data_IF_251470151918
#
_entry.id   IF_251470151918
#
_cell.length_a   1.000
_cell.length_b   1.000
_cell.length_c   1.000
_cell.angle_alpha   90.00
_cell.angle_beta   90.00
_cell.angle_gamma   90.00
#
_symmetry.space_group_name_H-M   'P 1'
#
loop_
_entity.id
_entity.type
_entity.pdbx_description
1 polymer ?
#
# COMPACT_ATOMS: atom_id res chain seq x y z
N UNK A 1 -33.51 -13.06 35.45
CA UNK A 1 -32.57 -13.44 34.25
C UNK A 1 -32.96 -13.20 32.37
N UNK A 2 -34.04 -13.50 32.12
CA UNK A 2 -34.32 -13.75 31.12
C UNK A 2 -34.21 -12.18 30.39
N UNK A 3 -35.25 -11.37 31.25
CA UNK A 3 -35.27 -9.90 30.76
C UNK A 3 -34.05 -9.03 30.44
N UNK A 4 -33.15 -9.35 31.24
CA UNK A 4 -31.41 -8.99 31.08
C UNK A 4 -30.91 -9.64 29.40
N UNK A 5 -30.92 -10.67 29.22
CA UNK A 5 -30.52 -11.32 27.90
C UNK A 5 -31.20 -10.77 26.68
N UNK A 6 -32.39 -10.46 26.79
CA UNK A 6 -32.72 -9.57 25.84
C UNK A 6 -32.44 -8.51 25.74
N UNK A 7 -32.35 -7.84 26.78
CA UNK A 7 -31.72 -6.59 26.57
C UNK A 7 -30.51 -6.15 26.13
N UNK A 8 -29.82 -7.13 26.29
CA UNK A 8 -28.51 -7.28 25.82
C UNK A 8 -28.62 -7.65 24.08
N UNK A 9 -29.44 -8.55 23.89
CA UNK A 9 -29.51 -8.87 22.79
C UNK A 9 -29.74 -7.86 21.29
N UNK A 10 -30.72 -7.53 22.26
CA UNK A 10 -31.31 -5.43 21.40
C UNK A 10 -30.38 -4.51 21.17
N UNK A 11 -29.88 -4.58 22.29
CA UNK A 11 -28.96 -3.33 22.27
C UNK A 11 -27.52 -3.85 21.67
N UNK A 12 -27.11 -5.38 21.44
CA UNK A 12 -25.97 -5.55 20.41
C UNK A 12 -26.33 -5.61 18.95
N UNK A 13 -27.74 -5.55 18.63
CA UNK A 13 -28.74 -5.73 17.54
C UNK A 13 -28.49 -4.21 16.74
N UNK A 14 -28.69 -3.26 18.00
CA UNK A 14 -28.77 -1.53 17.07
C UNK A 14 -27.60 -1.49 17.07
N UNK A 15 -26.05 -1.65 17.82
CA UNK A 15 -25.22 -1.74 17.33
C UNK A 15 -24.65 -1.95 16.43
N UNK A 16 -24.71 -3.21 16.02
CA UNK A 16 -24.49 -4.03 14.99
C UNK A 16 -25.11 -3.35 13.81
N UNK A 17 -26.58 -2.90 13.67
CA UNK A 17 -26.89 -1.97 12.41
C UNK A 17 -26.83 -1.07 12.33
N UNK A 18 -25.85 -0.24 13.46
CA UNK A 18 -25.41 1.24 13.42
C UNK A 18 -23.87 1.06 12.61
N UNK A 19 -23.72 -0.01 13.21
CA UNK A 19 -21.76 -0.24 12.47
C UNK A 19 -22.01 -0.44 10.74
N UNK A 20 -23.35 -1.55 10.93
CA UNK A 20 -23.43 -1.45 9.24
C UNK A 20 -23.30 -0.24 8.36
N UNK A 21 -24.24 0.73 8.74
CA UNK A 21 -25.20 1.92 8.29
C UNK A 21 -23.62 2.67 8.15
N UNK A 22 -23.07 2.65 9.45
CA UNK A 22 -21.86 3.67 9.10
C UNK A 22 -20.52 3.22 8.09
N UNK A 23 -20.53 1.44 8.25
CA UNK A 23 -20.03 1.36 7.35
C UNK A 23 -20.33 1.28 5.51
N UNK A 24 -21.59 0.98 5.87
CA UNK A 24 -21.91 1.69 3.85
C UNK A 24 -22.04 3.19 3.59
N UNK A 25 -21.80 3.97 4.78
CA UNK A 25 -22.06 5.49 4.43
C UNK A 25 -20.63 5.74 4.29
N UNK A 26 -19.58 4.94 5.13
CA UNK A 26 -17.94 5.12 4.58
C UNK A 26 -17.61 4.54 2.97
N UNK A 27 -18.02 4.07 3.17
CA UNK A 27 -17.87 2.87 1.59
C UNK A 27 -18.69 4.11 0.27
N UNK A 28 -19.82 4.16 0.46
CA UNK A 28 -20.37 5.45 -0.26
C UNK A 28 -19.71 6.52 -0.50
N UNK A 29 -19.15 7.15 0.60
CA UNK A 29 -18.07 8.15 0.89
C UNK A 29 -17.02 8.33 -0.46
N UNK A 30 -16.46 7.14 0.04
CA UNK A 30 -15.14 6.69 -0.97
C UNK A 30 -15.46 6.55 -2.33
N UNK A 31 -16.86 6.25 -2.34
CA UNK A 31 -16.91 5.70 -4.07
C UNK A 31 -17.88 7.28 -4.26
N UNK A 32 -18.18 8.07 -3.87
CA UNK A 32 -18.15 9.97 -4.54
C UNK A 32 -17.53 10.63 -4.90
N UNK A 33 -16.15 10.37 -3.93
CA UNK A 33 -14.49 10.60 -4.01
C UNK A 33 -13.85 10.34 -5.29
N UNK A 34 -14.19 8.53 -5.82
CA UNK A 34 -13.62 7.83 -6.58
C UNK A 34 -14.38 7.94 -7.96
N UNK A 35 -15.75 8.48 -7.70
CA UNK A 35 -16.40 9.28 -8.82
C UNK A 35 -16.20 10.69 -9.71
N UNK A 36 -16.36 11.44 -8.32
CA UNK A 36 -15.67 12.65 -8.71
C UNK A 36 -14.70 12.84 -9.30
N UNK A 37 -13.70 12.08 -9.07
CA UNK A 37 -11.87 12.13 -9.36
C UNK A 37 -12.09 12.16 -10.82
N UNK A 38 -12.71 10.55 -11.42
CA UNK A 38 -13.04 10.63 -13.07
C UNK A 38 -13.49 11.65 -13.85
N UNK A 39 -14.64 12.25 -13.07
CA UNK A 39 -15.17 13.40 -13.86
C UNK A 39 -13.84 14.21 -13.90
N UNK A 40 -13.53 14.56 -12.81
CA UNK A 40 -12.38 16.01 -12.73
C UNK A 40 -11.21 15.43 -13.52
N UNK A 41 -10.54 14.30 -13.62
CA UNK A 41 -9.44 14.02 -14.62
C UNK A 41 -9.77 13.71 -15.73
N UNK A 42 -10.91 14.48 -16.30
CA UNK A 42 -11.16 15.00 -17.42
C UNK A 42 -11.31 16.14 -18.04
N UNK A 43 -10.75 17.43 -16.71
CA UNK A 43 -10.26 18.26 -17.03
C UNK A 43 -8.80 18.77 -17.46
N UNK A 44 -8.40 19.74 -18.11
CA UNK A 44 -7.35 19.95 -19.11
C UNK A 44 -6.03 20.51 -17.86
N UNK A 45 -5.24 19.68 -17.43
CA UNK A 45 -4.00 19.74 -16.96
C UNK A 45 -3.92 18.66 -15.19
N UNK A 46 -5.25 17.93 -15.30
CA UNK A 46 -5.62 17.33 -14.15
C UNK A 46 -5.83 15.73 -14.69
N UNK A 47 -5.92 15.59 -16.17
CA UNK A 47 -5.73 14.39 -17.42
C UNK A 47 -4.61 14.17 -16.84
N UNK A 48 -3.00 15.03 -16.42
CA UNK A 48 -2.10 14.22 -16.52
C UNK A 48 -1.77 13.56 -14.95
N UNK A 49 -2.40 13.74 -14.09
CA UNK A 49 -2.44 13.31 -12.61
C UNK A 49 -3.67 11.93 -12.62
N UNK A 50 -3.93 11.37 -13.51
CA UNK A 50 -5.33 10.15 -13.24
C UNK A 50 -6.21 10.30 -12.43
N UNK A 51 -6.90 9.54 -12.19
CA UNK A 51 -8.28 9.92 -11.04
C UNK A 51 -7.92 8.93 -10.15
N UNK A 52 -7.36 7.90 -9.74
CA UNK A 52 -6.42 7.45 -8.80
C UNK A 52 -5.70 8.49 -8.02
N UNK A 53 -4.88 9.37 -8.42
CA UNK A 53 -4.05 10.12 -7.88
C UNK A 53 -4.92 11.63 -7.42
N UNK A 54 -6.13 12.23 -7.90
CA UNK A 54 -6.99 12.72 -7.66
C UNK A 54 -8.08 12.37 -6.31
N UNK A 55 -8.41 11.21 -6.64
CA UNK A 55 -8.95 10.74 -5.42
C UNK A 55 -8.00 10.93 -4.41
N UNK A 56 -7.06 10.06 -4.09
CA UNK A 56 -6.15 10.60 -3.08
C UNK A 56 -5.56 11.99 -2.73
N UNK A 57 -5.72 13.08 -3.76
CA UNK A 57 -5.46 14.13 -3.28
C UNK A 57 -6.58 14.61 -2.47
N UNK A 58 -8.08 14.61 -3.32
CA UNK A 58 -9.40 14.95 -2.97
C UNK A 58 -9.42 14.26 -1.32
N UNK A 59 -9.72 13.22 -0.66
CA UNK A 59 -9.18 12.83 0.28
C UNK A 59 -8.17 13.48 1.54
N UNK A 60 -6.74 13.82 0.81
CA UNK A 60 -6.12 14.05 1.60
C UNK A 60 -6.49 15.77 2.25
N UNK A 61 -6.85 16.79 1.12
CA UNK A 61 -7.58 17.95 0.94
C UNK A 61 -8.72 17.91 2.04
N UNK A 62 -9.12 16.81 2.04
CA UNK A 62 -10.81 17.26 3.03
C UNK A 62 -10.38 16.50 4.37
N UNK A 63 -8.94 15.44 4.92
CA UNK A 63 -8.68 15.53 6.23
C UNK A 63 -7.50 16.52 6.48
N UNK A 64 -7.30 17.35 6.06
CA UNK A 64 -6.82 18.79 6.40
C UNK A 64 -7.79 19.57 6.78
N UNK A 65 -8.90 20.40 5.72
CA UNK A 65 -9.46 21.39 6.39
C UNK A 65 -10.82 20.69 7.20
N UNK A 66 -11.42 19.50 6.57
CA UNK A 66 -12.60 18.97 7.76
C UNK A 66 -12.35 18.35 8.58
N UNK A 67 -10.99 17.68 8.32
CA UNK A 67 -10.75 16.21 9.26
C UNK A 67 -10.88 14.87 9.13
N UNK A 68 -10.98 14.06 10.01
CA UNK A 68 -11.47 12.51 9.88
C UNK A 68 -13.16 12.45 9.96
N UNK A 69 -13.78 11.80 8.95
CA UNK A 69 -14.91 11.20 9.49
C UNK A 69 -15.01 10.25 10.45
N UNK A 70 -14.96 10.52 11.82
CA UNK A 70 -14.70 9.12 12.78
C UNK A 70 -16.43 8.17 12.64
N UNK A 71 -17.32 8.94 12.28
CA UNK A 71 -18.31 8.07 12.41
C UNK A 71 -18.66 7.10 11.35
N UNK A 72 -17.14 7.60 9.98
CA UNK A 72 -16.98 6.48 8.90
C UNK A 72 -15.89 5.44 8.47
N UNK A 73 -15.59 5.63 9.46
CA UNK A 73 -13.84 5.20 10.00
C UNK A 73 -14.13 3.63 9.52
N UNK A 74 -15.25 2.89 9.70
CA UNK A 74 -15.14 1.39 9.50
C UNK A 74 -15.30 1.65 7.39
N UNK A 75 -16.01 1.83 7.00
CA UNK A 75 -16.30 2.04 5.86
C UNK A 75 -15.19 2.10 5.09
N UNK A 76 -14.53 3.29 5.22
CA UNK A 76 -13.20 4.19 4.93
C UNK A 76 -12.05 3.25 5.00
N UNK A 77 -11.68 2.29 5.80
CA UNK A 77 -10.73 1.36 6.04
C UNK A 77 -11.01 0.07 5.32
N UNK A 78 -12.60 -0.60 5.18
CA UNK A 78 -12.74 -1.00 4.48
C UNK A 78 -12.71 -0.56 3.07
N UNK A 79 -13.08 0.17 2.11
CA UNK A 79 -11.90 0.72 0.83
C UNK A 79 -10.74 0.76 0.85
N UNK A 80 -9.95 1.27 2.12
CA UNK A 80 -8.23 1.42 1.73
C UNK A 80 -8.15 -0.06 1.60
N UNK A 81 -8.59 -0.98 2.71
CA UNK A 81 -7.95 -2.43 2.67
C UNK A 81 -8.59 -3.38 1.91
N UNK A 82 -9.50 -3.78 2.01
CA UNK A 82 -10.89 -4.60 1.09
C UNK A 82 -10.60 -4.51 -0.75
N UNK A 83 -10.82 -3.06 -0.54
CA UNK A 83 -11.25 -2.80 -1.76
C UNK A 83 -9.79 -2.64 -3.00
N UNK A 84 -9.05 -2.32 -2.02
CA UNK A 84 -7.95 -2.50 -2.99
C UNK A 84 -7.55 -3.59 -2.91
N UNK A 85 -7.68 -4.86 -2.43
CA UNK A 85 -7.40 -6.21 -2.18
C UNK A 85 -8.06 -6.78 -3.60
N UNK A 86 -9.12 -6.49 -3.67
CA UNK A 86 -9.85 -6.74 -4.72
C UNK A 86 -10.11 -6.34 -6.05
N UNK A 87 -9.23 -4.95 -6.42
CA UNK A 87 -9.04 -4.49 -7.31
C UNK A 87 -7.45 -5.17 -7.72
N UNK A 88 -6.64 -5.04 -6.84
CA UNK A 88 -5.26 -6.10 -7.39
C UNK A 88 -5.59 -7.31 -7.80
N UNK A 89 -6.62 -8.67 -6.87
CA UNK A 89 -6.77 -9.33 -8.23
C UNK A 89 -7.54 -9.77 -9.28
N UNK A 90 -8.60 -8.34 -9.61
CA UNK A 90 -9.36 -8.12 -11.04
C UNK A 90 -7.84 -7.71 -11.61
N UNK A 91 -6.58 -7.17 -11.41
CA UNK A 91 -5.89 -6.86 -12.28
C UNK A 91 -5.17 -8.25 -12.72
N UNK A 92 -5.05 -9.09 -12.00
CA UNK A 92 -4.22 -10.04 -11.88
C UNK A 92 -4.72 -10.89 -13.34
N UNK A 93 -6.28 -10.84 -13.78
CA UNK A 93 -6.79 -11.90 -15.04
C UNK A 93 -6.42 -10.91 -15.86
N UNK A 94 -5.77 -9.94 -16.06
CA UNK A 94 -4.47 -8.71 -17.27
C UNK A 94 -3.54 -9.14 -17.28
N UNK A 95 -2.91 -9.72 -16.20
CA UNK A 95 -1.31 -10.08 -16.40
C UNK A 95 -0.58 -11.19 -17.07
N UNK A 96 -0.33 -11.43 -18.21
CA UNK A 96 0.70 -12.13 -18.62
C UNK A 96 0.96 -13.00 -18.13
N UNK A 97 0.71 -14.17 -18.37
CA UNK A 97 1.36 -15.23 -17.72
C UNK A 97 3.25 -15.50 -18.15
N UNK A 98 3.34 -14.90 -19.62
CA UNK A 98 4.52 -14.97 -20.06
C UNK A 98 5.30 -14.35 -19.49
N UNK A 99 4.82 -13.24 -19.17
CA UNK A 99 5.26 -11.55 -18.36
C UNK A 99 5.98 -12.85 -16.78
N UNK A 100 5.04 -13.40 -16.46
CA UNK A 100 5.16 -14.06 -14.96
C UNK A 100 6.63 -14.94 -14.64
N UNK A 101 6.59 -15.58 -16.24
CA UNK A 101 7.55 -16.70 -16.11
C UNK A 101 8.72 -16.42 -16.40
N UNK A 102 9.01 -14.93 -17.48
CA UNK A 102 9.98 -14.55 -18.16
C UNK A 102 10.41 -13.61 -16.90
N UNK A 103 9.96 -12.98 -16.53
CA UNK A 103 10.30 -11.93 -15.61
C UNK A 103 10.06 -11.80 -13.66
N UNK A 104 9.08 -12.85 -13.72
CA UNK A 104 8.87 -13.04 -12.22
C UNK A 104 10.02 -13.39 -11.44
N UNK A 105 11.21 -14.20 -11.59
CA UNK A 105 12.51 -14.51 -11.08
C UNK A 105 13.33 -13.76 -10.73
N UNK A 106 13.24 -12.62 -12.10
CA UNK A 106 13.86 -11.49 -12.27
C UNK A 106 13.58 -10.46 -11.41
N UNK A 107 12.74 -10.44 -11.33
CA UNK A 107 11.89 -8.87 -10.40
C UNK A 107 11.95 -9.74 -9.00
N UNK A 108 11.89 -10.62 -8.73
CA UNK A 108 12.14 -10.88 -7.35
C UNK A 108 13.59 -11.41 -7.02
N UNK A 109 14.67 -11.74 -7.26
CA UNK A 109 15.73 -11.00 -7.17
C UNK A 109 16.39 -9.38 -7.10
N UNK A 110 15.28 -9.18 -7.87
CA UNK A 110 15.62 -7.38 -7.63
C UNK A 110 14.98 -7.38 -6.28
N UNK A 111 13.49 -7.77 -5.99
CA UNK A 111 13.26 -7.39 -5.23
C UNK A 111 13.92 -7.71 -3.69
N UNK A 112 14.81 -8.90 -3.27
CA UNK A 112 15.54 -8.95 -2.32
C UNK A 112 16.64 -8.11 -2.59
N UNK A 113 17.49 -7.87 -3.24
CA UNK A 113 18.57 -6.37 -3.38
C UNK A 113 17.54 -5.52 -2.83
N UNK A 114 16.81 -4.75 -3.11
CA UNK A 114 16.13 -3.84 -2.98
C UNK A 114 15.42 -3.89 -1.06
N UNK A 115 15.09 -4.89 -0.97
CA UNK A 115 14.35 -5.19 0.51
C UNK A 115 15.67 -5.05 1.46
N UNK A 116 16.69 -5.97 1.43
CA UNK A 116 17.79 -6.06 1.59
C UNK A 116 18.36 -4.27 1.94
N UNK A 117 19.06 -3.69 1.00
CA UNK A 117 19.21 -2.51 1.06
C UNK A 117 18.50 -1.18 1.53
N UNK A 118 17.20 -1.26 1.31
CA UNK A 118 15.93 -0.40 1.98
C UNK A 118 16.22 -0.42 3.29
N UNK A 119 16.41 -1.94 3.66
CA UNK A 119 15.97 -1.81 5.37
C UNK A 119 17.05 -1.29 5.53
N UNK A 120 18.69 -1.79 5.41
CA UNK A 120 20.00 -1.64 5.76
C UNK A 120 20.10 0.04 5.12
N UNK A 121 19.89 0.81 4.31
CA UNK A 121 20.06 2.54 4.24
C UNK A 121 18.73 3.08 5.25
N UNK A 122 17.70 2.73 5.47
CA UNK A 122 16.78 3.12 6.63
C UNK A 122 17.85 3.08 8.10
N UNK A 123 17.98 1.80 8.24
CA UNK A 123 18.75 1.64 9.51
C UNK A 123 19.84 2.30 9.68
N UNK A 124 20.72 2.46 8.68
CA UNK A 124 22.46 2.89 8.89
C UNK A 124 22.10 4.46 9.04
N UNK A 125 21.24 5.21 8.13
CA UNK A 125 21.13 6.98 8.54
C UNK A 125 20.53 7.06 9.55
N UNK A 126 19.30 6.05 10.54
CA UNK A 126 18.90 6.17 11.73
C UNK A 126 19.99 6.26 12.31
N UNK A 127 20.97 5.23 12.60
CA UNK A 127 21.78 5.07 13.27
C UNK A 127 22.89 6.25 13.47
N UNK A 128 23.20 6.81 12.47
CA UNK A 128 24.24 7.95 12.45
C UNK A 128 23.08 9.30 12.36
N UNK A 129 22.07 9.49 12.35
CA UNK A 129 21.33 10.83 12.75
C UNK A 129 20.77 10.30 14.63
N UNK A 130 21.03 9.42 15.28
CA UNK A 130 20.84 9.19 16.51
C UNK A 130 19.12 8.84 16.74
N UNK A 131 18.56 8.75 15.81
CA UNK A 131 17.19 8.72 15.95
C UNK A 131 16.18 6.87 16.70
N UNK A 132 15.43 7.27 17.07
CA UNK A 132 14.39 6.31 17.61
C UNK A 132 14.92 5.14 17.06
N UNK A 133 15.35 3.94 17.99
CA UNK A 133 16.05 2.96 17.54
C UNK A 133 14.45 1.94 16.73
N UNK A 134 13.78 1.87 18.22
CA UNK A 134 11.87 0.96 17.87
C UNK A 134 11.25 1.60 16.44
N UNK A 135 11.08 2.84 16.38
CA UNK A 135 10.42 3.58 15.58
C UNK A 135 11.02 3.53 14.29
N UNK A 136 12.27 3.30 14.15
CA UNK A 136 13.45 3.27 13.33
C UNK A 136 13.45 2.08 12.60
N UNK A 137 12.92 0.85 13.24
CA UNK A 137 13.53 -0.24 12.61
C UNK A 137 11.92 -0.65 11.89
N UNK A 138 10.65 0.11 12.58
CA UNK A 138 9.22 -0.04 11.87
C UNK A 138 9.55 0.61 10.59
N UNK A 139 10.14 1.74 10.21
CA UNK A 139 10.09 2.47 9.32
C UNK A 139 11.06 1.74 8.20
N UNK A 140 12.46 0.79 8.38
CA UNK A 140 13.09 0.65 7.74
C UNK A 140 12.30 -0.78 6.98
N UNK A 141 11.63 -1.65 7.89
CA UNK A 141 11.14 -2.54 7.50
C UNK A 141 9.72 -2.22 6.88
N UNK A 142 9.14 -1.22 7.21
CA UNK A 142 7.81 -0.71 6.61
C UNK A 142 8.47 -0.28 4.59
N UNK A 143 9.79 1.05 4.68
CA UNK A 143 10.66 1.13 3.47
C UNK A 143 10.55 0.13 2.69
N UNK A 144 11.15 -1.22 3.32
CA UNK A 144 11.55 -1.88 2.54
C UNK A 144 11.32 -2.94 2.26
N UNK A 145 9.61 -2.85 2.11
CA UNK A 145 8.45 -3.79 2.11
C UNK A 145 7.56 -3.70 1.42
N UNK A 146 6.53 -3.39 2.03
CA UNK A 146 4.83 -2.71 1.72
C UNK A 146 4.29 -1.78 2.95
N UNK A 147 5.32 -1.44 3.39
CA UNK A 147 5.05 -0.10 4.37
C UNK A 147 4.11 -0.24 5.10
N UNK A 148 2.64 0.24 5.55
CA UNK A 148 1.94 -0.20 6.78
C UNK A 148 1.66 -1.02 7.18
N UNK A 149 1.22 -2.26 5.97
CA UNK A 149 1.24 -3.89 6.09
C UNK A 149 2.55 -4.21 6.76
N UNK A 150 3.43 -4.02 6.70
CA UNK A 150 4.79 -4.76 7.16
C UNK A 150 5.03 -4.38 8.19
N UNK A 151 5.15 -3.01 8.73
CA UNK A 151 4.82 -2.41 10.19
C UNK A 151 3.87 -3.72 11.10
N UNK A 152 2.83 -3.35 10.49
CA UNK A 152 1.29 -4.34 11.38
C UNK A 152 1.76 -5.62 11.39
N UNK A 153 2.39 -6.62 10.59
CA UNK A 153 2.59 -7.60 10.43
C UNK A 153 4.11 -7.88 11.31
N UNK A 154 5.09 -6.59 11.34
CA UNK A 154 6.29 -7.15 12.47
C UNK A 154 6.48 -6.52 13.91
N UNK A 155 5.05 -5.69 13.99
CA UNK A 155 4.97 -4.83 14.86
C UNK A 155 4.60 -5.80 16.50
N UNK A 156 3.71 -6.44 16.40
CA UNK A 156 3.85 -8.35 17.52
C UNK A 156 4.79 -8.61 17.74
N UNK A 157 6.15 -8.87 16.24
CA UNK A 157 7.11 -9.62 16.84
C UNK A 157 8.22 -9.14 17.56
N UNK A 158 7.98 -8.11 17.11
CA UNK A 158 8.72 -6.70 17.68
C UNK A 158 8.60 -5.98 19.07
N UNK A 159 7.18 -6.51 19.57
CA UNK A 159 7.01 -5.76 20.75
C UNK A 159 6.57 -4.43 20.57
N UNK A 160 5.94 -3.99 19.64
CA UNK A 160 6.01 -2.27 19.31
C UNK A 160 4.89 -1.83 19.81
N UNK A 161 5.63 -0.31 20.65
CA UNK A 161 4.70 -0.14 21.50
C UNK A 161 3.28 0.76 19.84
N UNK A 162 1.90 1.04 20.71
CA UNK A 162 0.91 1.51 19.75
C UNK A 162 0.98 3.04 18.80
N UNK A 163 1.36 3.50 20.12
CA UNK A 163 1.76 4.84 19.58
C UNK A 163 3.33 4.74 18.14
N UNK A 164 4.22 4.04 18.51
CA UNK A 164 5.07 3.64 17.32
C UNK A 164 4.78 3.35 16.24
N UNK A 165 3.86 2.25 15.91
CA UNK A 165 3.25 1.64 14.93
C UNK A 165 2.74 2.39 14.60
N UNK A 166 1.72 3.20 15.23
CA UNK A 166 0.76 4.63 14.61
C UNK A 166 1.17 5.52 13.97
N UNK A 167 2.44 5.83 14.51
CA UNK A 167 3.36 7.00 13.81
C UNK A 167 4.13 6.78 12.54
N UNK A 168 4.52 5.26 13.19
CA UNK A 168 5.44 4.46 11.56
C UNK A 168 4.98 4.69 10.44
N UNK A 169 3.27 4.06 10.75
CA UNK A 169 2.03 3.82 9.78
C UNK A 169 1.88 5.42 8.95
N UNK A 170 1.82 5.90 9.36
CA UNK A 170 1.41 7.94 9.31
C UNK A 170 2.56 8.40 8.78
N UNK A 171 3.49 8.24 8.97
CA UNK A 171 4.51 9.04 8.40
C UNK A 171 5.36 7.58 7.10
N UNK A 172 4.85 6.58 7.16
CA UNK A 172 5.22 6.25 5.36
C UNK A 172 4.12 6.53 4.64
N UNK A 173 2.70 6.25 4.90
CA UNK A 173 1.98 6.85 4.19
C UNK A 173 1.94 8.33 3.36
N UNK A 174 2.57 8.77 4.57
CA UNK A 174 2.80 10.46 3.99
C UNK A 174 4.10 10.14 3.03
N UNK A 175 5.18 9.53 3.35
CA UNK A 175 6.31 9.65 2.84
C UNK A 175 5.92 9.28 0.81
N UNK A 176 5.30 8.00 0.97
CA UNK A 176 4.61 7.21 -0.07
C UNK A 176 3.80 8.60 -0.95
N UNK A 177 3.00 9.41 -0.18
CA UNK A 177 2.47 9.92 -1.18
C UNK A 177 3.06 11.37 -1.61
N UNK A 178 4.21 11.49 -1.01
CA UNK A 178 4.80 12.38 -1.70
C UNK A 178 5.94 11.72 -2.73
N UNK A 179 5.98 10.68 -2.41
CA UNK A 179 7.00 10.04 -3.98
C UNK A 179 6.16 9.91 -4.63
N UNK A 180 4.99 9.51 -4.40
CA UNK A 180 4.10 9.48 -5.84
C UNK A 180 3.68 10.42 -6.64
N UNK A 181 3.41 11.66 -5.84
CA UNK A 181 3.24 13.07 -6.59
C UNK A 181 4.56 13.31 -7.09
N UNK A 182 5.46 12.95 -6.75
CA UNK A 182 6.96 13.49 -7.36
C UNK A 182 6.86 12.30 -8.57
N UNK A 183 6.52 10.92 -8.67
CA UNK A 183 6.80 10.35 -9.64
C UNK A 183 5.87 10.77 -10.85
N UNK A 184 4.56 11.08 -10.12
CA UNK A 184 3.40 11.21 -11.41
C UNK A 184 4.01 12.78 -11.69
N UNK A 185 4.62 13.77 -11.39
CA UNK A 185 5.56 14.89 -11.93
C UNK A 185 6.79 14.63 -12.77
N UNK A 186 7.66 13.60 -12.68
CA UNK A 186 8.80 13.11 -13.20
C UNK A 186 8.43 12.49 -14.33
N UNK A 187 7.57 11.17 -14.49
CA UNK A 187 7.07 10.47 -15.16
C UNK A 187 7.24 11.10 -16.97
N UNK A 188 6.50 12.23 -16.87
CA UNK A 188 6.71 13.19 -18.40
C UNK A 188 7.96 13.32 -18.86
N UNK A 189 9.37 13.73 -17.86
CA UNK A 189 10.28 13.98 -18.49
C UNK A 189 11.33 13.07 -18.08
N UNK A 190 11.39 11.73 -17.78
CA UNK A 190 12.18 10.23 -17.71
C UNK A 190 11.78 9.90 -19.41
N UNK A 191 12.80 10.02 -19.71
CA UNK A 191 12.55 8.91 -20.99
C UNK A 191 12.58 6.85 -20.56
N UNK A 192 11.81 7.04 -20.18
CA UNK A 192 11.46 5.83 -19.37
C UNK A 192 10.17 4.97 -20.73
N UNK A 193 10.26 3.58 -20.32
CA UNK A 193 9.10 3.08 -21.35
C UNK A 193 8.25 2.76 -20.21
N UNK A 194 6.82 2.81 -20.24
CA UNK A 194 5.78 2.05 -19.95
C UNK A 194 5.90 0.93 -18.15
N UNK A 195 7.08 -0.31 -19.06
CA UNK A 195 7.40 -1.45 -18.57
C UNK A 195 8.80 -0.92 -17.14
N UNK A 196 9.47 -0.30 -17.81
CA UNK A 196 10.45 0.42 -17.08
C UNK A 196 10.18 1.34 -16.22
N UNK A 197 9.07 2.15 -16.46
CA UNK A 197 7.98 3.38 -15.14
C UNK A 197 7.51 2.30 -14.17
N UNK A 198 6.63 1.64 -14.73
CA UNK A 198 6.32 0.38 -13.67
C UNK A 198 7.15 -0.50 -13.15
N UNK A 199 8.14 -1.11 -13.48
CA UNK A 199 9.05 -1.35 -12.75
C UNK A 199 9.64 -0.84 -11.38
N UNK A 200 10.26 0.17 -11.95
CA UNK A 200 10.74 1.25 -11.13
C UNK A 200 9.55 1.50 -10.09
N UNK A 201 8.26 2.05 -10.16
CA UNK A 201 7.71 2.67 -9.56
C UNK A 201 6.85 0.98 -8.38
N UNK A 202 6.88 0.15 -8.83
CA UNK A 202 6.36 -1.23 -7.98
C UNK A 202 7.76 -1.55 -7.06
N UNK A 203 9.00 -1.47 -7.17
CA UNK A 203 10.15 -1.90 -7.11
C UNK A 203 10.37 -1.06 -5.83
N UNK A 204 9.66 0.64 -5.95
CA UNK A 204 10.34 1.61 -4.86
C UNK A 204 9.23 2.43 -3.91
N UNK A 205 8.09 2.46 -4.66
CA UNK A 205 6.65 2.97 -3.74
C UNK A 205 6.22 2.36 -2.42
N UNK A 206 5.99 2.91 -1.28
CA UNK A 206 6.16 2.27 0.06
C UNK A 206 4.79 1.29 -0.17
N UNK A 207 3.73 1.73 -0.52
CA UNK A 207 2.25 1.07 -0.40
C UNK A 207 1.53 0.51 -1.65
N UNK A 208 1.35 -0.35 -2.09
CA UNK A 208 0.24 -0.99 -3.35
C UNK A 208 -0.59 0.55 -3.89
N UNK A 209 -1.10 0.45 -2.32
CA UNK A 209 -2.00 1.82 -3.34
C UNK A 209 -1.25 3.25 -3.81
N UNK A 210 -0.04 3.73 -3.83
CA UNK A 210 1.07 4.35 -4.09
C UNK A 210 1.62 3.73 -5.45
N UNK A 211 1.72 2.65 -5.13
CA UNK A 211 2.15 2.00 -6.35
C UNK A 211 1.21 1.98 -7.91
N UNK A 212 0.09 1.54 -7.51
CA UNK A 212 -1.36 1.81 -8.40
C UNK A 212 -1.76 3.11 -8.98
N UNK A 213 -1.51 3.96 -8.28
CA UNK A 213 -1.83 5.51 -8.41
C UNK A 213 -0.67 6.01 -9.15
N UNK A 214 0.28 5.82 -9.41
CA UNK A 214 1.79 6.53 -9.93
C UNK A 214 1.94 5.48 -11.19
N UNK A 215 1.46 4.01 -11.31
CA UNK A 215 1.99 3.76 -12.58
C UNK A 215 0.53 3.77 -13.14
N UNK A 216 -0.72 3.68 -13.17
CA UNK A 216 -1.53 4.01 -13.76
C UNK A 216 -1.88 4.79 -14.64
N UNK A 217 -0.54 5.76 -14.88
CA UNK A 217 -0.13 6.97 -15.62
C UNK A 217 0.25 6.19 -16.78
N UNK A 218 1.23 5.37 -17.03
CA UNK A 218 1.91 4.27 -17.80
C UNK A 218 0.63 3.25 -18.52
N UNK A 219 -0.90 3.27 -17.95
CA UNK A 219 -1.39 2.60 -18.54
C UNK A 219 -1.91 1.09 -17.68
N UNK A 220 -3.07 1.13 -18.24
CA UNK A 220 -3.23 -0.47 -17.51
C UNK A 220 -2.21 -2.17 -17.63
N UNK A 221 -1.54 -2.00 -18.50
CA UNK A 221 -0.08 -2.90 -18.44
C UNK A 221 0.69 -2.70 -17.58
N UNK A 222 1.00 -1.70 -17.59
CA UNK A 222 2.59 -1.44 -16.40
C UNK A 222 1.74 -1.08 -15.51
N UNK A 223 0.78 -0.41 -15.05
CA UNK A 223 -0.09 -1.01 -13.30
C UNK A 223 0.09 -2.36 -13.44
N UNK A 224 -0.31 -3.64 -14.24
CA UNK A 224 -0.45 -4.91 -14.06
C UNK A 224 1.13 -5.33 -13.38
N UNK A 225 2.04 -4.41 -14.27
CA UNK A 225 3.72 -5.15 -14.11
C UNK A 225 3.81 -4.59 -12.90
N UNK A 226 3.55 -3.66 -12.19
CA UNK A 226 4.32 -2.35 -11.15
C UNK A 226 3.51 -3.32 -9.86
N UNK A 227 2.72 -3.72 -9.99
CA UNK A 227 1.60 -4.62 -9.31
C UNK A 227 2.44 -5.88 -8.74
N UNK A 228 2.97 -6.62 -10.31
CA UNK A 228 3.69 -8.31 -9.91
C UNK A 228 4.94 -7.52 -8.86
N UNK A 229 5.76 -6.43 -9.15
CA UNK A 229 7.01 -6.15 -9.13
C UNK A 229 6.77 -5.79 -7.20
N UNK A 230 5.75 -4.93 -6.97
CA UNK A 230 5.69 -5.13 -5.60
C UNK A 230 5.18 -6.08 -4.93
N UNK A 231 4.56 -6.97 -5.23
CA UNK A 231 4.06 -8.38 -4.44
C UNK A 231 4.73 -9.32 -4.90
N UNK A 232 6.15 -9.23 -5.02
CA UNK A 232 7.02 -10.00 -5.20
C UNK A 232 8.17 -9.27 -3.81
N UNK A 233 7.81 -8.23 -3.39
CA UNK A 233 8.31 -7.57 -2.19
C UNK A 233 7.56 -7.80 -1.08
N UNK A 234 6.11 -7.81 -1.37
CA UNK A 234 5.20 -8.77 -0.29
C UNK A 234 5.52 -9.84 0.47
N UNK A 235 5.51 -11.02 -0.31
CA UNK A 235 5.79 -11.84 -0.41
C UNK A 235 7.50 -12.22 0.35
N UNK A 236 8.51 -11.29 0.46
CA UNK A 236 9.63 -11.68 0.77
C UNK A 236 9.26 -10.74 2.43
N UNK A 237 8.09 -10.76 2.94
CA UNK A 237 8.07 -9.95 4.40
C UNK A 237 7.78 -11.40 5.19
N UNK A 238 7.55 -12.64 4.65
CA UNK A 238 7.69 -14.20 4.79
C UNK A 238 8.81 -14.28 5.49
N UNK A 239 9.87 -14.22 4.68
CA UNK A 239 11.53 -14.89 4.91
C UNK A 239 11.96 -13.57 6.39
N UNK A 240 11.69 -12.11 5.91
CA UNK A 240 12.22 -11.02 6.99
C UNK A 240 11.34 -11.61 8.17
N UNK A 241 10.35 -12.12 8.27
CA UNK A 241 9.38 -12.37 9.95
C UNK A 241 10.01 -13.49 10.02
N UNK A 242 10.78 -14.55 9.87
CA UNK A 242 11.48 -15.21 10.28
C UNK A 242 12.79 -15.04 10.63
N UNK A 243 13.88 -13.97 9.87
CA UNK A 243 15.08 -13.76 10.38
C UNK A 243 14.69 -12.76 11.45
N UNK A 244 13.52 -12.11 11.87
CA UNK A 244 13.33 -11.30 12.92
C UNK A 244 12.88 -12.18 14.40
N UNK A 245 12.42 -12.90 13.92
CA UNK A 245 11.81 -14.08 14.65
C UNK A 245 13.62 -15.08 15.37
N UNK A 246 14.16 -15.14 13.91
CA UNK A 246 15.39 -16.04 14.75
C UNK A 246 16.41 -14.99 15.26
N UNK A 247 16.61 -13.72 14.94
CA UNK A 247 17.31 -12.60 15.68
C UNK A 247 16.74 -12.36 17.20
N UNK A 248 15.73 -12.28 17.30
CA UNK A 248 15.28 -12.14 18.68
C UNK A 248 15.18 -13.53 19.59
N UNK A 249 15.02 -14.31 19.14
CA UNK A 249 15.23 -15.97 19.62
C UNK A 249 16.60 -15.98 20.55
N UNK A 250 17.65 -16.03 19.34
CA UNK A 250 18.59 -15.72 19.74
C UNK A 250 19.25 -14.89 20.88
N UNK A 251 18.56 -13.42 20.86
CA UNK A 251 18.77 -13.03 22.20
C UNK A 251 18.19 -12.89 23.17
N UNK A 252 17.20 -13.54 23.47
CA UNK A 252 16.09 -13.75 24.64
C UNK A 252 15.84 -14.99 24.88
N UNK A 253 16.25 -16.02 24.51
CA UNK A 253 15.83 -16.95 24.64
C UNK A 253 14.40 -17.55 24.81
N UNK A 254 13.42 -16.92 24.13
CA UNK A 254 12.02 -16.85 24.39
C UNK A 254 11.07 -17.11 23.33
N UNK A 255 10.22 -18.21 23.50
CA UNK A 255 9.53 -18.86 22.01
C UNK A 255 8.41 -18.00 21.99
N UNK A 256 8.58 -17.03 20.90
CA UNK A 256 7.61 -16.23 20.45
C UNK A 256 6.75 -17.08 19.25
N UNK A 257 5.39 -17.58 19.27
CA UNK A 257 4.55 -18.18 18.57
C UNK A 257 3.94 -17.53 17.92
N UNK A 258 4.64 -16.67 16.74
CA UNK A 258 3.52 -15.60 15.11
C UNK A 258 3.63 -16.44 14.53
N UNK A 259 2.41 -16.99 14.22
CA UNK A 259 2.18 -16.95 12.67
C UNK A 259 2.27 -15.86 11.66
N UNK A 260 2.89 -16.17 10.56
CA UNK A 260 3.13 -14.96 9.68
C UNK A 260 1.87 -15.90 8.59
N UNK A 261 0.92 -14.26 8.30
CA UNK A 261 -0.45 -14.82 7.47
C UNK A 261 -0.02 -14.11 6.19
N UNK A 262 -0.28 -15.08 5.38
CA UNK A 262 0.22 -15.16 3.91
C UNK A 262 -1.27 -14.26 3.50
N UNK A 263 -1.48 -12.84 2.89
CA UNK A 263 -2.55 -12.01 2.38
C UNK A 263 -2.92 -12.66 1.05
N UNK A 264 -4.12 -13.30 1.65
CA UNK A 264 -5.36 -13.78 0.49
C UNK A 264 -5.27 -13.43 -0.61
N UNK A 265 -5.42 -11.92 -0.77
CA UNK A 265 -5.35 -11.42 -2.13
C UNK A 265 -4.00 -11.39 -2.66
N UNK A 266 -2.46 -12.10 -2.37
CA UNK A 266 -1.58 -12.17 -3.44
C UNK A 266 -1.98 -13.45 -3.85
N UNK A 267 -2.68 -14.79 -3.79
CA UNK A 267 -3.18 -15.83 -3.78
C UNK A 267 -3.82 -15.71 -4.87
N UNK A 268 -5.05 -14.92 -4.64
CA UNK A 268 -5.90 -14.47 -5.71
C UNK A 268 -5.26 -13.63 -6.89
N UNK A 269 -4.18 -12.69 -6.66
CA UNK A 269 -4.22 -11.77 -7.95
C UNK A 269 -3.26 -13.46 -8.39
N UNK A 270 -2.68 -14.08 -8.06
CA UNK A 270 -1.51 -15.16 -8.81
C UNK A 270 -2.23 -16.07 -9.15
N UNK A 271 -3.81 -16.59 -9.05
CA UNK A 271 -4.97 -17.46 -9.46
C UNK A 271 -5.23 -17.20 -10.19
N UNK A 272 -5.86 -15.37 -10.31
CA UNK A 272 -6.18 -14.88 -11.21
C UNK A 272 -5.68 -14.51 -12.65
N UNK A 273 -3.95 -14.00 -12.57
CA UNK A 273 -3.14 -14.09 -13.84
C UNK A 273 -3.03 -15.61 -14.15
N UNK A 274 -3.38 -16.63 -13.58
CA UNK A 274 -3.07 -17.89 -14.30
C UNK A 274 -4.36 -18.50 -14.78
N UNK A 275 -5.88 -18.29 -14.61
CA UNK A 275 -7.09 -18.25 -14.98
C UNK A 275 -6.52 -17.10 -16.54
N UNK A 276 -6.30 -16.07 -16.26
CA UNK A 276 -6.61 -14.94 -17.64
C UNK A 276 -5.62 -15.35 -18.31
N UNK A 277 -4.47 -16.70 -18.18
CA UNK A 277 -4.08 -16.45 -19.42
C UNK A 277 -4.60 -18.50 -19.64
N UNK A 278 -4.32 -19.07 -19.00
CA UNK A 278 -5.09 -20.34 -19.45
C UNK A 278 -6.53 -20.08 -20.67
N UNK A 279 -7.25 -19.67 -19.92
CA UNK A 279 -9.01 -19.27 -20.10
C UNK A 279 -8.54 -18.11 -20.79
N UNK A 280 -9.45 -18.44 -22.29
CA UNK A 280 -9.56 -17.49 -23.35
C UNK A 280 -10.68 -16.50 -22.98
N UNK A 281 -10.26 -15.23 -22.19
CA UNK A 281 -11.50 -14.62 -21.13
C UNK A 281 -11.27 -13.76 -22.30
N UNK A 282 -13.18 -13.34 -23.05
CA UNK A 282 -13.35 -11.83 -23.79
C UNK A 282 -12.62 -10.85 -23.38
N UNK A 283 -12.17 -9.77 -24.55
CA UNK A 283 -12.23 -8.78 -24.18
C UNK A 283 -12.87 -7.57 -23.67
N UNK A 284 -13.97 -8.04 -23.80
CA UNK A 284 -15.10 -6.92 -23.02
C UNK A 284 -15.32 -6.95 -21.76
N UNK A 285 -15.21 -8.75 -21.04
CA UNK A 285 -14.64 -9.26 -20.07
C UNK A 285 -13.88 -8.49 -19.34
N UNK A 286 -12.51 -8.61 -19.73
CA UNK A 286 -11.29 -8.22 -19.32
C UNK A 286 -11.18 -6.30 -19.09
N UNK A 287 -12.05 -5.87 -19.93
CA UNK A 287 -12.26 -4.37 -20.21
C UNK A 287 -12.73 -3.74 -19.01
N UNK A 288 -13.92 -4.67 -18.51
CA UNK A 288 -14.95 -4.86 -17.14
C UNK A 288 -14.59 -4.94 -16.36
N UNK A 289 -13.66 -5.93 -16.47
CA UNK A 289 -12.76 -6.21 -14.78
C UNK A 289 -11.36 -4.91 -14.55
N UNK A 290 -10.92 -4.83 -15.20
CA UNK A 290 -9.92 -3.48 -15.36
C UNK A 290 -10.40 -2.24 -14.82
N UNK A 291 -11.69 -1.83 -15.36
CA UNK A 291 -12.45 -0.58 -15.09
C UNK A 291 -12.99 -0.77 -13.70
N UNK A 292 -13.94 -2.00 -13.64
CA UNK A 292 -13.99 -2.09 -12.38
C UNK A 292 -13.24 -2.06 -11.39
N UNK A 293 -12.12 -2.94 -11.32
CA UNK A 293 -10.50 -2.14 -10.98
C UNK A 293 -10.16 -1.30 -11.01
N UNK A 294 -9.92 -0.37 -11.72
CA UNK A 294 -9.67 0.89 -11.75
C UNK A 294 -10.36 1.69 -10.54
N UNK A 295 -11.63 1.54 -10.98
CA UNK A 295 -12.57 2.67 -10.22
C UNK A 295 -12.87 1.92 -8.49
N UNK A 296 -12.24 0.79 -8.10
CA UNK A 296 -12.11 0.20 -6.44
C UNK A 296 -10.63 0.89 -6.45
N UNK A 297 -9.66 0.76 -7.14
CA UNK A 297 -8.24 0.97 -6.83
C UNK A 297 -8.79 2.77 -6.47
N UNK A 298 -9.35 3.24 -7.15
CA UNK A 298 -9.79 4.95 -6.41
C UNK A 298 -10.56 5.06 -5.64
N UNK A 299 -11.66 4.53 -5.24
CA UNK A 299 -11.90 4.51 -4.19
C UNK A 299 -11.29 4.17 -2.68
N UNK A 300 -10.40 3.23 -2.91
CA UNK A 300 -9.30 2.49 -1.64
C UNK A 300 -8.40 3.49 -1.56
N UNK A 301 -7.73 4.32 -2.85
CA UNK A 301 -6.75 5.80 -2.53
C UNK A 301 -7.86 6.92 -2.31
N UNK A 302 -8.72 7.39 -2.07
CA UNK A 302 -9.58 7.46 -1.35
C UNK A 302 -9.78 7.20 0.15
N UNK A 303 -10.21 6.06 0.17
CA UNK A 303 -9.70 5.72 2.19
C UNK A 303 -8.19 6.05 2.41
N UNK A 304 -7.26 5.49 1.76
CA UNK A 304 -5.79 6.03 1.96
C UNK A 304 -6.11 7.39 2.59
N UNK A 305 -6.16 8.33 1.48
CA UNK A 305 -5.88 10.06 1.87
C UNK A 305 -6.39 10.35 2.84
N UNK A 306 -7.64 9.62 3.63
CA UNK A 306 -8.35 9.91 4.82
C UNK A 306 -7.54 10.23 6.24
N UNK A 307 -6.20 8.88 5.87
CA UNK A 307 -5.86 8.36 6.56
C UNK A 307 -4.31 9.08 6.80
N UNK A 308 -4.26 9.95 5.99
CA UNK A 308 -2.60 10.80 5.81
C UNK A 308 -2.95 12.50 6.61
N UNK A 309 -1.78 12.56 7.62
CA UNK A 309 -2.76 13.65 8.41
C UNK A 309 -1.08 14.40 8.32
N UNK A 310 -1.15 15.92 7.64
CA UNK A 310 -0.24 16.87 7.64
C UNK A 310 0.74 17.15 9.00
N UNK A 311 -0.29 17.46 9.79
CA UNK A 311 -0.13 18.57 11.04
C UNK A 311 0.74 18.15 12.38
N UNK A 312 1.30 16.65 12.15
CA UNK A 312 1.62 15.47 13.14
C UNK A 312 3.63 15.65 13.70
N UNK A 313 3.85 15.97 12.35
CA UNK A 313 5.57 16.35 12.75
C UNK A 313 6.24 17.54 13.81
N UNK A 314 6.13 16.39 14.99
CA UNK A 314 7.12 16.60 16.40
C UNK A 314 8.45 16.89 16.10
N UNK A 315 8.78 17.47 17.23
CA UNK A 315 10.49 17.24 17.00
C UNK A 315 10.94 16.13 17.04
N UNK A 316 10.07 15.12 17.83
CA UNK A 316 10.79 13.74 18.05
C UNK A 316 10.65 13.27 16.56
N UNK A 317 10.26 13.16 16.33
CA UNK A 317 9.65 12.40 14.34
C UNK A 317 11.13 12.55 13.72
N UNK A 318 11.27 14.03 13.73
CA UNK A 318 12.09 14.98 12.59
C UNK A 318 13.44 13.84 12.40
N UNK A 319 14.24 12.97 13.40
CA UNK A 319 15.37 12.16 13.06
C UNK A 319 14.78 10.90 12.55
N UNK A 320 13.73 10.24 12.59
CA UNK A 320 13.38 9.28 12.30
C UNK A 320 12.95 9.48 10.77
N UNK A 321 11.95 10.55 10.27
CA UNK A 321 11.82 10.85 9.33
C UNK A 321 13.21 11.35 8.28
N UNK A 322 13.91 11.35 8.46
CA UNK A 322 15.72 12.17 8.09
C UNK A 322 15.76 10.81 7.45
N UNK A 323 15.85 9.84 8.23
CA UNK A 323 16.31 7.94 7.97
C UNK A 323 15.20 7.53 6.78
N UNK A 324 13.83 7.99 7.14
CA UNK A 324 13.10 7.30 6.27
C UNK A 324 13.14 8.07 4.86
N UNK A 325 13.47 9.76 4.72
CA UNK A 325 13.53 10.51 3.40
C UNK A 325 14.64 9.54 3.13
N UNK A 326 16.25 9.67 3.57
CA UNK A 326 17.33 9.03 2.50
C UNK A 326 17.45 7.98 2.10
N UNK A 327 16.38 7.34 3.42
CA UNK A 327 16.51 5.88 2.63
C UNK A 327 15.33 5.53 2.14
N UNK A 328 14.56 6.06 1.42
CA UNK A 328 13.56 6.21 0.64
C UNK A 328 14.13 6.41 -1.15
N UNK A 329 15.36 7.45 -0.75
CA UNK A 329 15.57 8.46 -2.01
C UNK A 329 16.82 7.45 -2.55
N UNK A 330 17.67 6.17 -1.81
CA UNK A 330 18.29 5.50 -2.10
C UNK A 330 17.82 4.40 -2.81
N UNK A 331 16.51 3.92 -1.88
CA UNK A 331 15.97 3.00 -2.55
C UNK A 331 14.89 3.16 -3.71
N UNK A 332 14.69 4.30 -4.08
CA UNK A 332 14.27 4.92 -5.46
C UNK A 332 15.24 5.01 -6.25
N UNK A 333 16.49 5.37 -6.17
CA UNK A 333 17.76 5.58 -6.70
C UNK A 333 17.90 4.34 -7.33
N UNK A 334 18.08 3.15 -6.48
CA UNK A 334 18.91 1.80 -7.12
C UNK A 334 17.26 1.16 -7.74
N UNK A 335 16.31 1.33 -7.25
CA UNK A 335 15.27 0.77 -7.81
C UNK A 335 15.48 0.80 -9.50
N UNK A 336 15.62 2.42 -9.52
CA UNK A 336 15.81 2.86 -10.96
C UNK A 336 16.71 2.33 -11.75
N UNK A 337 17.95 2.19 -11.64
CA UNK A 337 19.35 1.69 -11.78
C UNK A 337 18.44 0.07 -12.19
N UNK A 338 17.86 -0.48 -11.07
CA UNK A 338 17.57 -2.25 -11.63
C UNK A 338 16.07 -2.13 -12.99
N UNK A 339 15.31 -1.07 -12.84
CA UNK A 339 14.14 -1.33 -13.52
C UNK A 339 15.21 -0.53 -14.87
N UNK A 340 16.22 -0.10 -15.09
CA UNK A 340 16.86 -0.02 -16.49
C UNK A 340 17.66 -1.41 -16.85
N UNK A 341 18.14 -1.94 -16.27
CA UNK A 341 18.82 -3.63 -16.63
C UNK A 341 17.79 -4.51 -17.12
#
# INVERSE_FOLDING_TARGET
>A
MKRSAIQIQTTRRRREGKEISQGVQGVLLTFLLAGGSFSLAKLPGVDKIGPLMVALLLAVLWRQWVGFPTSLEVGIKFSSATLLRVAIVLYGFRLNINQVWDQGLGLMLRDVVVVGVGIGAVLLIAKRVKADGELSLLLAIGTGICGAAAIAAVSPILGAKKEKIATGVGMIALMGTLVTLLYTAVHPLLPLSAEQYAVWSGLSLHELAHVAAASSLAGPDALSIALLAKLGRVFLLIPVCFVLLWCIHRKQGSHIHQQVKIPWFLLGFMGASMIGAIVPIPEDWLAGATGLGTFLLAAAMAGLGFHIRLGTLGRQIFRPLIALVGGSLILSFLSLLLAML
#
